data_IF_891443876840
#
_entry.id   IF_891443876840
#
_cell.length_a   1.000
_cell.length_b   1.000
_cell.length_c   1.000
_cell.angle_alpha   90.00
_cell.angle_beta   90.00
_cell.angle_gamma   90.00
#
_symmetry.space_group_name_H-M   'P 1'
#
loop_
_entity.id
_entity.type
_entity.pdbx_description
1 polymer ?
#
# COMPACT_ATOMS: atom_id res chain seq x y z
N UNK A 1 2.49 37.11 25.54
CA UNK A 1 1.82 36.30 24.18
C UNK A 1 2.58 35.32 23.96
N UNK A 2 2.57 34.39 24.16
CA UNK A 2 3.74 33.21 23.46
C UNK A 2 2.46 32.47 22.30
N UNK A 3 2.81 32.24 21.23
CA UNK A 3 2.39 32.14 19.81
C UNK A 3 2.38 30.47 19.43
N UNK A 4 1.77 29.79 20.20
CA UNK A 4 1.55 28.25 19.34
C UNK A 4 1.25 28.02 18.27
N UNK A 5 2.77 27.48 17.52
CA UNK A 5 3.07 27.38 16.14
C UNK A 5 1.36 26.15 15.60
N UNK A 6 0.96 26.84 15.19
CA UNK A 6 -0.28 25.83 14.61
C UNK A 6 0.36 24.54 13.73
N UNK A 7 0.04 23.15 14.43
CA UNK A 7 0.39 22.27 13.69
C UNK A 7 -0.57 21.96 12.87
N UNK A 8 -0.03 22.65 11.56
CA UNK A 8 -1.23 22.05 10.51
C UNK A 8 -0.87 20.59 10.07
N UNK A 9 -1.53 20.08 10.77
CA UNK A 9 -1.67 18.30 10.37
C UNK A 9 -2.38 18.36 8.86
N UNK A 10 -1.58 17.75 8.17
CA UNK A 10 -1.83 17.93 6.65
C UNK A 10 -3.11 16.84 6.43
N UNK A 11 -4.60 17.48 5.99
CA UNK A 11 -5.75 15.97 5.40
C UNK A 11 -5.48 15.56 4.50
N UNK A 12 -4.65 14.26 5.03
CA UNK A 12 -4.99 13.23 4.08
C UNK A 12 -5.52 13.07 2.70
N UNK A 13 -6.66 13.96 3.15
CA UNK A 13 -8.11 13.41 2.20
C UNK A 13 -9.55 12.75 2.82
N UNK A 14 -8.88 11.52 3.44
CA UNK A 14 -9.47 10.76 4.20
C UNK A 14 -10.04 10.50 5.58
N UNK A 15 -10.51 12.06 5.81
CA UNK A 15 -11.09 12.39 6.93
C UNK A 15 -12.53 11.83 7.19
N UNK A 16 -13.00 11.28 6.18
CA UNK A 16 -14.16 11.08 6.60
C UNK A 16 -14.37 9.28 6.26
N UNK A 17 -13.01 8.62 5.75
CA UNK A 17 -13.04 7.16 6.07
C UNK A 17 -13.08 6.34 7.13
N UNK A 18 -14.17 5.37 6.42
CA UNK A 18 -14.29 4.57 7.85
C UNK A 18 -13.83 3.30 8.08
N UNK A 19 -12.91 3.36 7.02
CA UNK A 19 -11.93 2.20 7.18
C UNK A 19 -12.10 1.11 6.33
N UNK A 20 -13.52 0.83 5.79
CA UNK A 20 -13.84 -0.17 4.86
C UNK A 20 -13.34 -0.22 3.62
N UNK A 21 -13.25 -1.35 2.60
CA UNK A 21 -13.01 -1.09 1.50
C UNK A 21 -13.94 -0.18 0.70
N UNK A 22 -13.55 0.20 -1.06
CA UNK A 22 -14.58 0.75 -1.70
C UNK A 22 -15.16 -0.42 -2.35
N UNK A 23 -16.59 -0.28 -2.11
CA UNK A 23 -17.60 -1.69 -2.37
C UNK A 23 -17.31 -1.59 -4.51
N UNK A 24 -16.61 -0.70 -4.78
CA UNK A 24 -16.67 -1.17 -6.44
C UNK A 24 -14.81 -1.96 -6.73
N UNK A 25 -14.08 -1.68 -5.90
CA UNK A 25 -12.94 -2.71 -5.73
C UNK A 25 -12.84 -3.76 -4.96
N UNK A 26 -13.88 -4.10 -4.05
CA UNK A 26 -14.41 -5.28 -3.02
C UNK A 26 -15.04 -5.89 -4.24
N UNK A 27 -15.94 -5.13 -4.74
CA UNK A 27 -16.66 -6.22 -6.08
C UNK A 27 -15.95 -6.56 -7.52
N UNK A 28 -14.94 -5.95 -7.45
CA UNK A 28 -13.83 -6.45 -8.65
C UNK A 28 -13.14 -7.33 -8.19
N UNK A 29 -12.54 -6.99 -7.07
CA UNK A 29 -11.75 -8.56 -6.42
C UNK A 29 -12.31 -9.36 -6.26
N UNK A 30 -13.73 -9.60 -6.03
CA UNK A 30 -15.34 -10.60 -5.95
C UNK A 30 -14.74 -11.53 -7.63
N UNK A 31 -15.20 -10.32 -8.28
CA UNK A 31 -15.25 -10.63 -9.87
C UNK A 31 -14.12 -11.69 -10.41
N UNK A 32 -13.00 -10.77 -9.73
CA UNK A 32 -11.56 -11.60 -10.13
C UNK A 32 -11.48 -12.72 -9.64
N UNK A 33 -11.57 -13.08 -8.45
CA UNK A 33 -11.78 -14.55 -7.66
C UNK A 33 -12.43 -15.38 -8.34
N UNK A 34 -14.03 -15.19 -8.79
CA UNK A 34 -14.25 -16.18 -9.77
C UNK A 34 -14.21 -16.18 -10.85
N UNK A 35 -13.61 -15.43 -11.63
CA UNK A 35 -13.10 -14.70 -13.23
C UNK A 35 -11.37 -14.39 -13.02
N UNK A 36 -10.46 -15.51 -13.49
CA UNK A 36 -8.64 -15.21 -12.96
C UNK A 36 -8.58 -14.13 -14.58
N UNK A 37 -9.70 -14.16 -15.46
CA UNK A 37 -9.11 -13.10 -16.64
C UNK A 37 -9.52 -11.54 -16.31
N UNK A 38 -10.43 -11.61 -15.38
CA UNK A 38 -11.29 -10.18 -15.24
C UNK A 38 -10.31 -9.00 -14.44
N UNK A 39 -9.43 -8.76 -14.61
CA UNK A 39 -8.27 -7.70 -14.19
C UNK A 39 -8.60 -6.70 -14.73
N UNK A 40 -9.03 -6.10 -15.68
CA UNK A 40 -9.14 -4.88 -16.43
C UNK A 40 -10.37 -4.00 -15.36
N UNK A 41 -11.30 -4.52 -14.25
CA UNK A 41 -12.57 -3.91 -13.71
C UNK A 41 -11.22 -3.96 -12.33
N UNK A 42 -11.09 -4.27 -11.95
CA UNK A 42 -9.66 -4.68 -10.55
C UNK A 42 -8.99 -3.01 -11.03
N UNK A 43 -8.32 -2.76 -11.97
CA UNK A 43 -7.46 -1.74 -12.54
C UNK A 43 -8.50 -0.37 -12.66
N UNK A 44 -9.72 -1.06 -13.50
CA UNK A 44 -10.36 0.37 -12.94
C UNK A 44 -10.71 0.90 -11.76
N UNK A 45 -11.21 0.07 -10.90
CA UNK A 45 -12.20 0.58 -9.76
C UNK A 45 -10.56 0.81 -8.65
N UNK A 46 -9.39 0.45 -9.04
CA UNK A 46 -7.97 1.01 -8.14
C UNK A 46 -7.84 2.62 -8.42
N UNK A 47 -8.14 3.17 -9.75
CA UNK A 47 -8.23 4.60 -10.29
C UNK A 47 -8.61 5.38 -8.56
N UNK A 48 -10.24 5.05 -8.38
CA UNK A 48 -10.51 5.44 -7.97
C UNK A 48 -10.61 5.63 -6.20
N UNK A 49 -9.42 4.51 -5.89
CA UNK A 49 -10.08 3.93 -4.39
C UNK A 49 -8.79 4.53 -3.60
N UNK A 50 -8.48 4.52 -2.78
CA UNK A 50 -8.06 4.59 -1.06
C UNK A 50 -7.29 3.95 -0.81
N UNK A 51 -5.86 2.87 -0.55
CA UNK A 51 -4.91 1.72 -0.25
C UNK A 51 -4.38 2.08 1.32
N UNK A 52 -4.31 1.70 2.05
CA UNK A 52 -4.00 1.49 2.92
C UNK A 52 -2.47 0.46 2.82
N UNK A 53 -1.23 1.53 3.21
CA UNK A 53 0.19 1.28 3.13
C UNK A 53 0.22 1.06 4.46
N UNK A 54 1.07 -0.18 4.94
CA UNK A 54 0.85 -0.32 6.66
C UNK A 54 2.57 0.08 6.95
N UNK A 55 2.28 0.61 8.13
CA UNK A 55 3.51 1.18 8.74
C UNK A 55 3.58 0.24 10.24
N UNK A 56 5.48 -0.26 10.30
CA UNK A 56 5.26 -0.91 11.30
C UNK A 56 6.98 -0.26 11.91
N UNK A 57 6.84 -0.44 13.50
CA UNK A 57 7.72 0.09 13.91
C UNK A 57 8.82 -0.88 14.00
N UNK A 58 10.11 -0.68 13.16
CA UNK A 58 11.14 -1.19 13.42
C UNK A 58 12.46 -0.98 14.73
N UNK A 59 12.90 -2.52 15.80
CA UNK A 59 13.10 -2.25 16.56
C UNK A 59 15.05 -1.68 15.63
N UNK A 60 15.66 -0.59 15.66
CA UNK A 60 16.65 -0.51 15.26
C UNK A 60 17.98 -1.02 15.99
N UNK A 61 18.69 -1.37 14.80
CA UNK A 61 20.08 -2.28 15.23
C UNK A 61 20.53 -1.39 16.57
N UNK A 62 21.34 -2.39 17.61
CA UNK A 62 22.27 -1.91 18.76
C UNK A 62 23.07 -1.46 18.42
N UNK A 63 24.05 -0.61 18.38
CA UNK A 63 25.63 -0.54 18.21
C UNK A 63 26.01 -0.15 19.57
N UNK A 64 27.14 -1.03 20.12
CA UNK A 64 27.59 -0.82 21.18
C UNK A 64 28.93 0.01 21.36
N UNK A 65 29.01 1.23 21.66
CA UNK A 65 29.88 1.89 21.34
C UNK A 65 31.13 1.50 22.62
N UNK A 66 32.03 2.05 22.72
CA UNK A 66 33.63 1.43 23.06
C UNK A 66 33.66 1.40 24.20
N UNK A 67 32.25 2.60 25.02
CA UNK A 67 32.20 2.77 26.53
C UNK A 67 30.79 1.98 26.91
N UNK A 68 30.80 1.09 26.72
CA UNK A 68 29.39 0.56 27.17
C UNK A 68 28.06 1.23 27.61
N UNK A 69 28.13 2.09 26.81
CA UNK A 69 26.49 3.59 27.43
C UNK A 69 25.65 2.71 26.45
N UNK A 70 24.98 1.49 26.61
CA UNK A 70 23.45 1.49 25.98
C UNK A 70 22.42 2.79 25.97
N UNK A 71 22.51 3.36 24.90
CA UNK A 71 21.59 4.09 24.19
C UNK A 71 20.72 3.42 23.54
N UNK A 72 19.53 3.21 24.08
CA UNK A 72 18.34 2.96 23.49
C UNK A 72 17.00 4.24 23.36
N UNK A 73 16.79 4.66 22.70
CA UNK A 73 15.34 3.61 21.64
C UNK A 73 15.24 4.80 20.40
N UNK A 74 15.53 4.94 19.81
CA UNK A 74 15.24 5.52 18.47
C UNK A 74 14.16 4.34 17.48
N UNK A 75 12.50 4.35 17.92
CA UNK A 75 11.97 3.84 17.31
C UNK A 75 11.67 4.23 15.71
N UNK A 76 12.12 3.70 14.58
CA UNK A 76 12.32 4.13 13.00
C UNK A 76 10.55 3.34 12.65
N UNK A 77 10.06 3.97 11.99
CA UNK A 77 8.42 3.60 11.17
C UNK A 77 8.99 3.46 10.32
N UNK A 78 8.82 1.68 9.70
CA UNK A 78 9.10 1.72 8.50
C UNK A 78 8.16 1.20 7.55
N UNK A 79 7.76 1.45 5.91
CA UNK A 79 7.30 0.31 5.28
C UNK A 79 7.42 -1.06 5.14
N UNK A 80 6.98 -1.56 5.59
CA UNK A 80 7.10 -3.35 5.21
C UNK A 80 7.34 -3.87 3.87
N UNK A 81 8.64 -4.03 3.59
CA UNK A 81 8.84 -4.80 2.19
C UNK A 81 8.72 -6.72 2.36
N UNK A 82 7.87 -6.98 1.63
CA UNK A 82 7.76 -8.66 1.36
C UNK A 82 8.90 -9.19 0.26
N UNK A 83 9.69 -10.06 1.18
CA UNK A 83 10.80 -10.71 -0.07
C UNK A 83 11.06 -11.98 -0.37
N UNK A 84 10.64 -12.21 -1.93
CA UNK A 84 10.32 -13.87 -1.95
C UNK A 84 12.29 -13.65 -3.52
N UNK A 85 13.27 -14.37 -2.58
CA UNK A 85 14.28 -14.49 -3.82
C UNK A 85 14.70 -13.17 -3.78
N UNK A 86 14.82 -12.73 -4.94
CA UNK A 86 15.44 -11.60 -5.72
C UNK A 86 13.99 -10.77 -5.76
N UNK A 87 13.10 -10.91 -5.60
CA UNK A 87 11.74 -10.12 -5.97
C UNK A 87 11.21 -9.06 -4.62
N UNK A 88 10.67 -8.12 -4.79
CA UNK A 88 10.39 -7.19 -3.43
C UNK A 88 8.94 -6.68 -3.95
N UNK A 89 7.60 -7.00 -3.14
CA UNK A 89 6.66 -6.70 -2.80
C UNK A 89 6.23 -5.84 -1.75
N UNK A 90 5.28 -4.53 -2.51
CA UNK A 90 4.61 -3.85 -1.43
C UNK A 90 3.62 -4.41 -0.84
N UNK A 91 3.08 -4.82 0.53
CA UNK A 91 1.59 -5.09 0.83
C UNK A 91 0.83 -3.65 0.66
N UNK A 92 -0.01 -4.08 0.52
CA UNK A 92 -1.20 -2.38 0.60
C UNK A 92 -2.55 -3.50 0.91
N UNK A 93 -3.53 -2.48 1.52
CA UNK A 93 -5.01 -3.11 1.62
C UNK A 93 -6.04 -2.44 1.60
N UNK A 94 -7.06 -3.28 1.55
CA UNK A 94 -7.98 -2.34 0.92
C UNK A 94 -9.05 -1.77 2.12
N UNK A 95 -8.81 -2.14 2.93
CA UNK A 95 -9.97 -2.32 4.44
C UNK A 95 -8.62 -2.25 5.62
N UNK A 96 -9.06 -2.11 6.71
CA UNK A 96 -8.37 -2.00 8.31
C UNK A 96 -8.57 -3.40 8.94
N UNK A 97 -9.74 -4.35 8.55
CA UNK A 97 -10.29 -5.59 8.41
C UNK A 97 -8.91 -6.59 7.91
N UNK A 98 -8.62 -6.19 6.39
CA UNK A 98 -7.92 -7.22 5.45
C UNK A 98 -6.26 -7.04 6.50
N UNK A 99 -6.25 -5.42 6.62
CA UNK A 99 -4.92 -5.40 7.39
C UNK A 99 -4.39 -5.83 8.81
N UNK A 100 -5.52 -5.31 9.45
CA UNK A 100 -5.28 -6.34 10.75
C UNK A 100 -5.75 -8.01 10.90
N UNK A 101 -5.78 -8.67 9.53
CA UNK A 101 -5.72 -9.78 9.60
C UNK A 101 -4.56 -10.38 9.23
N UNK A 102 -3.57 -9.81 8.40
CA UNK A 102 -2.53 -9.26 7.86
C UNK A 102 -1.00 -9.52 9.51
N UNK A 103 -1.33 -8.02 10.07
CA UNK A 103 -0.73 -7.61 11.56
C UNK A 103 -1.74 -6.47 12.26
N UNK A 104 -2.03 -6.68 13.07
CA UNK A 104 -3.08 -6.56 14.02
C UNK A 104 -2.21 -5.17 15.15
N UNK A 105 -0.54 -5.27 14.78
CA UNK A 105 0.40 -4.39 15.16
C UNK A 105 0.59 -3.19 14.58
N UNK A 106 0.25 -3.51 12.85
CA UNK A 106 0.38 -2.64 12.05
C UNK A 106 -0.29 -0.97 11.61
N UNK A 107 0.36 -0.07 11.48
CA UNK A 107 -0.78 1.12 11.28
C UNK A 107 -0.94 1.68 10.12
N UNK A 108 -2.28 1.38 10.01
CA UNK A 108 -2.75 2.41 8.47
C UNK A 108 -2.19 3.47 8.23
N UNK A 109 -2.15 3.63 7.06
CA UNK A 109 -1.80 4.73 6.05
C UNK A 109 -2.05 5.03 5.24
N UNK A 110 -3.28 6.12 4.84
CA UNK A 110 -4.34 6.18 4.19
C UNK A 110 -3.71 6.69 2.91
N UNK A 111 -3.34 6.28 1.60
CA UNK A 111 -2.91 6.95 0.46
C UNK A 111 -4.12 6.65 -0.79
N UNK A 112 -4.16 7.85 -1.86
CA UNK A 112 -4.18 7.30 -3.03
C UNK A 112 -3.40 6.83 -3.62
N UNK A 113 -4.22 5.68 -4.92
CA UNK A 113 -3.03 4.72 -5.79
C UNK A 113 -1.64 5.21 -6.38
N UNK A 114 -1.81 6.82 -6.70
CA UNK A 114 -0.52 7.59 -7.01
C UNK A 114 0.40 7.08 -5.88
N UNK A 115 -0.10 7.64 -5.15
CA UNK A 115 1.15 7.75 -3.92
C UNK A 115 1.81 5.94 -3.50
N UNK A 116 0.90 5.43 -3.12
CA UNK A 116 1.27 3.36 -3.20
C UNK A 116 2.08 3.10 -4.55
N UNK A 117 1.80 3.80 -5.69
CA UNK A 117 2.69 3.56 -6.43
C UNK A 117 4.51 4.07 -6.13
N UNK A 118 4.27 5.09 -6.04
CA UNK A 118 5.53 5.70 -5.95
C UNK A 118 6.45 5.47 -4.06
N UNK A 119 5.28 4.61 -3.52
CA UNK A 119 6.21 3.70 -2.54
C UNK A 119 6.71 2.71 -3.01
N UNK A 120 6.04 1.92 -3.68
CA UNK A 120 6.44 0.48 -4.20
C UNK A 120 8.03 1.29 -5.17
N UNK A 121 7.36 2.04 -6.33
CA UNK A 121 9.58 2.45 -6.73
C UNK A 121 10.39 3.17 -5.72
N UNK A 122 9.96 3.47 -4.50
CA UNK A 122 10.84 3.90 -3.11
C UNK A 122 12.10 2.72 -2.58
N UNK A 123 10.29 1.48 -2.44
CA UNK A 123 11.11 0.37 -2.12
C UNK A 123 11.84 -0.56 -2.88
N UNK A 124 11.63 -0.04 -4.32
CA UNK A 124 12.16 -0.78 -5.49
C UNK A 124 11.62 -2.04 -5.60
N UNK A 125 10.03 -2.15 -5.08
CA UNK A 125 9.24 -3.02 -5.40
C UNK A 125 8.42 -2.88 -6.54
N UNK A 126 8.46 -4.19 -7.11
CA UNK A 126 8.07 -4.25 -8.68
C UNK A 126 6.68 -4.80 -8.69
N UNK A 127 6.06 -4.93 -7.48
CA UNK A 127 4.88 -5.60 -6.98
C UNK A 127 4.02 -4.99 -6.15
N UNK A 128 3.02 -5.07 -6.15
CA UNK A 128 2.10 -4.55 -5.09
C UNK A 128 1.31 -5.92 -4.63
N UNK A 129 1.16 -6.15 -3.94
CA UNK A 129 0.06 -7.45 -3.40
C UNK A 129 -0.72 -6.51 -2.50
N UNK A 130 -2.64 -6.79 -2.94
CA UNK A 130 -3.44 -6.08 -2.08
C UNK A 130 -4.14 -7.55 -0.99
N UNK A 131 -4.26 -7.04 -0.05
CA UNK A 131 -4.97 -8.05 1.11
C UNK A 131 -4.61 -9.33 1.03
N UNK A 132 -2.87 -8.93 1.25
CA UNK A 132 -2.20 -10.47 1.42
C UNK A 132 -3.08 -11.80 1.92
N UNK A 133 -3.83 -11.51 3.30
CA UNK A 133 -4.29 -12.66 4.10
C UNK A 133 -5.77 -12.52 3.97
N UNK A 134 -6.00 -12.00 2.95
CA UNK A 134 -7.67 -12.11 2.63
C UNK A 134 -8.61 -11.10 2.72
N UNK A 135 -9.86 -10.47 2.10
CA UNK A 135 -10.20 -12.06 1.79
C UNK A 135 -10.25 -12.58 0.31
N UNK A 136 -9.34 -11.38 -0.84
CA UNK A 136 -9.09 -12.01 -1.88
C UNK A 136 -7.90 -11.84 -2.22
N UNK A 137 -6.74 -12.35 -1.84
CA UNK A 137 -5.21 -12.30 -2.39
C UNK A 137 -5.19 -11.00 -3.73
N UNK A 138 -4.61 -10.57 -4.19
CA UNK A 138 -4.17 -9.73 -5.46
C UNK A 138 -3.27 -9.25 -5.68
N UNK A 139 -2.19 -9.86 -6.84
CA UNK A 139 -1.11 -9.14 -7.37
C UNK A 139 -1.32 -8.34 -8.32
N UNK A 140 -0.65 -6.93 -8.23
CA UNK A 140 -0.41 -6.13 -9.74
C UNK A 140 1.31 -6.29 -9.75
N UNK A 141 1.75 -6.81 -10.38
CA UNK A 141 2.88 -7.16 -11.46
C UNK A 141 3.03 -5.42 -11.96
N UNK A 142 4.71 -5.80 -11.91
CA UNK A 142 5.01 -4.28 -13.06
C UNK A 142 4.13 -4.03 -14.14
N UNK A 143 3.84 -4.90 -14.73
CA UNK A 143 3.26 -3.99 -16.48
C UNK A 143 1.98 -3.55 -15.83
N UNK A 144 1.15 -3.99 -15.09
CA UNK A 144 0.41 -3.04 -14.19
C UNK A 144 0.43 -2.35 -13.51
N UNK A 145 1.42 -2.23 -12.75
CA UNK A 145 2.01 -0.58 -12.38
C UNK A 145 2.26 0.42 -12.84
N UNK A 146 2.74 -0.28 -14.38
CA UNK A 146 2.82 1.04 -15.59
C UNK A 146 2.16 1.35 -15.95
N UNK A 147 1.23 0.50 -16.74
CA UNK A 147 -0.23 1.21 -16.96
C UNK A 147 -1.03 2.02 -15.80
N UNK A 148 -0.95 1.94 -14.45
CA UNK A 148 -1.91 2.51 -13.59
C UNK A 148 -0.94 4.07 -13.78
N UNK A 149 0.25 3.31 -13.31
CA UNK A 149 1.10 5.09 -13.04
C UNK A 149 1.06 6.26 -14.90
N UNK A 150 0.76 5.72 -15.99
CA UNK A 150 0.54 6.26 -16.83
C UNK A 150 -1.60 6.40 -17.10
N UNK A 151 -2.03 5.98 -15.90
CA UNK A 151 -3.42 6.44 -15.78
C UNK A 151 -4.46 5.66 -16.89
N UNK A 152 -3.75 4.35 -17.12
CA UNK A 152 -4.71 3.54 -18.19
C UNK A 152 -4.79 2.08 -16.87
N UNK A 153 -6.28 1.77 -17.56
CA UNK A 153 -7.04 0.50 -16.66
C UNK A 153 -6.77 -0.97 -17.20
N UNK A 154 -5.30 -0.65 -18.56
CA UNK A 154 -4.52 -1.95 -19.16
C UNK A 154 -3.41 -2.24 -19.17
N UNK A 155 -3.15 -3.42 -18.59
CA UNK A 155 -2.22 -3.79 -18.31
C UNK A 155 -1.48 -4.51 -20.11
N UNK A 156 -2.45 -4.19 -20.88
CA UNK A 156 -2.36 -4.71 -22.48
C UNK A 156 -2.06 -3.78 -23.24
N UNK A 157 -0.91 -3.40 -23.64
CA UNK A 157 -0.63 -2.02 -24.50
C UNK A 157 -1.56 -1.88 -25.99
N UNK A 158 -2.01 -3.45 -26.12
CA UNK A 158 -3.12 -3.15 -27.47
C UNK A 158 -4.45 -3.20 -27.25
N UNK A 159 -5.02 -3.51 -25.84
CA UNK A 159 -6.21 -2.68 -25.46
C UNK A 159 -6.36 -1.62 -25.22
N UNK A 160 -5.47 -0.38 -25.44
CA UNK A 160 -5.94 0.87 -24.65
C UNK A 160 -6.59 1.26 -26.02
N UNK A 161 -7.88 1.92 -25.56
CA UNK A 161 -8.63 2.64 -26.89
C UNK A 161 -7.96 3.94 -27.68
N UNK A 162 -6.67 4.21 -27.29
CA UNK A 162 -5.80 4.91 -27.65
C UNK A 162 -4.98 4.36 -28.51
N UNK A 163 -4.93 3.00 -28.73
CA UNK A 163 -3.84 2.28 -29.64
C UNK A 163 -5.07 1.83 -30.89
#
# INVERSE_FOLDING_TARGET
MANAANKNIPDPGFSDDDGTADPRLAAALAGWAADRTAHGPVLEALAGARLLVPVVAVLGEVEEDENGLRREKTSDMAVPTLKAGDRKALPAFTSIEALALWDPAARPVAVPLHQALQAAAHEQADTIVLDLAGPVPYELGRSALLALAEGRASADPLADPAV
#
